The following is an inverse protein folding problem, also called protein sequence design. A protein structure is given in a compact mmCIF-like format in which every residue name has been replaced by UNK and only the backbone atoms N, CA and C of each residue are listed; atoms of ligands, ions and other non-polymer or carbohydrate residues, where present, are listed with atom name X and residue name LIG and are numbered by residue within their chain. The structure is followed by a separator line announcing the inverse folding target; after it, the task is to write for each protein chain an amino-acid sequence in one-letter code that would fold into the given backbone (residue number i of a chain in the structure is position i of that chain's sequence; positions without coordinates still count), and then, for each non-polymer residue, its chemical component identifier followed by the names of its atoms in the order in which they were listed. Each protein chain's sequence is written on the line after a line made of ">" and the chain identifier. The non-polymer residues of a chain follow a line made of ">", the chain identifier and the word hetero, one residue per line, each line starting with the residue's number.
data_IF_010926996646
#
_entry.id   IF_010926996646
#
_cell.length_a   1.000
_cell.length_b   1.000
_cell.length_c   1.000
_cell.angle_alpha   90.00
_cell.angle_beta   90.00
_cell.angle_gamma   90.00
#
_symmetry.space_group_name_H-M   'P 1'
#
loop_
_entity.id
_entity.type
_entity.pdbx_description
1 polymer ?
#
# COMPACT_ATOMS: atom_id res chain seq x y z
N UNK A 1 19.36 15.21 -61.00
CA UNK A 1 20.03 14.47 -60.07
C UNK A 1 19.01 14.88 -58.78
N UNK A 2 18.70 15.85 -58.64
CA UNK A 2 18.52 16.84 -56.92
C UNK A 2 17.15 16.62 -56.54
N UNK A 3 15.70 16.38 -57.71
CA UNK A 3 14.64 15.78 -57.00
C UNK A 3 14.42 14.40 -56.42
N UNK A 4 15.50 13.55 -56.93
CA UNK A 4 15.70 12.17 -56.12
C UNK A 4 15.89 12.42 -54.17
N UNK A 5 17.11 13.39 -54.34
CA UNK A 5 17.26 13.18 -53.17
C UNK A 5 16.41 13.99 -51.87
N UNK A 6 15.37 14.76 -52.71
CA UNK A 6 14.63 15.36 -52.07
C UNK A 6 13.75 14.54 -51.27
N UNK A 7 13.48 13.48 -51.55
CA UNK A 7 12.27 13.02 -52.07
C UNK A 7 12.81 11.54 -50.90
N UNK A 8 13.96 11.36 -50.79
CA UNK A 8 14.46 10.37 -49.61
C UNK A 8 14.59 11.02 -48.50
N UNK A 9 15.07 12.59 -48.33
CA UNK A 9 15.14 13.35 -47.31
C UNK A 9 13.63 13.24 -46.67
N UNK A 10 12.67 12.68 -47.03
CA UNK A 10 11.64 13.01 -46.62
C UNK A 10 11.03 11.52 -46.39
N UNK A 11 11.60 10.74 -46.79
CA UNK A 11 11.43 8.94 -46.40
C UNK A 11 12.59 9.08 -44.64
N UNK A 12 13.79 9.90 -44.54
CA UNK A 12 14.87 9.34 -43.36
C UNK A 12 14.18 10.90 -42.27
N UNK A 13 14.35 9.81 -40.88
CA UNK A 13 13.79 10.04 -39.85
C UNK A 13 11.80 10.54 -39.73
N UNK A 14 10.91 9.99 -38.89
CA UNK A 14 11.68 9.12 -37.56
C UNK A 14 11.62 8.25 -37.47
N UNK A 15 12.57 7.66 -37.95
CA UNK A 15 13.16 6.02 -37.06
C UNK A 15 12.61 6.38 -35.53
N UNK A 16 12.88 7.41 -34.96
CA UNK A 16 12.75 8.03 -33.14
C UNK A 16 11.56 8.11 -32.69
N UNK A 17 10.68 8.19 -33.82
CA UNK A 17 8.87 8.23 -33.92
C UNK A 17 7.98 6.94 -33.77
N UNK A 18 9.07 6.16 -34.27
CA UNK A 18 8.27 4.83 -34.86
C UNK A 18 8.40 3.90 -34.03
N UNK A 19 8.24 4.32 -32.75
CA UNK A 19 7.67 3.11 -31.56
C UNK A 19 6.49 4.27 -30.55
N UNK A 20 5.90 5.18 -31.05
CA UNK A 20 5.15 5.80 -30.82
C UNK A 20 4.00 5.24 -31.24
N UNK A 21 3.35 4.48 -30.42
CA UNK A 21 1.53 3.82 -30.76
C UNK A 21 1.05 5.33 -31.11
N UNK A 22 0.00 4.86 -32.49
CA UNK A 22 -0.58 6.24 -32.85
C UNK A 22 -2.00 6.48 -31.47
N UNK A 23 -2.21 7.66 -31.88
CA UNK A 23 -2.92 8.49 -30.94
C UNK A 23 -4.23 7.59 -30.77
N UNK A 24 -4.64 6.86 -31.65
CA UNK A 24 -5.88 6.22 -32.13
C UNK A 24 -5.65 4.92 -30.81
N UNK A 25 -4.52 4.45 -30.96
CA UNK A 25 -3.93 2.26 -30.38
C UNK A 25 -3.98 3.29 -28.65
N UNK A 26 -3.71 4.53 -28.45
CA UNK A 26 -3.28 4.83 -27.07
C UNK A 26 -4.33 5.77 -26.69
N UNK A 27 -4.70 5.23 -25.29
CA UNK A 27 -5.90 6.15 -24.86
C UNK A 27 -5.57 7.86 -24.82
N UNK A 28 -6.35 8.63 -24.84
CA UNK A 28 -6.09 9.80 -25.25
C UNK A 28 -5.73 9.94 -23.46
N UNK A 29 -4.95 11.08 -23.25
CA UNK A 29 -4.16 10.71 -22.37
C UNK A 29 -4.55 11.20 -21.07
N UNK A 30 -5.94 11.94 -21.25
CA UNK A 30 -7.31 12.20 -20.28
C UNK A 30 -7.94 10.69 -19.79
N UNK A 31 -7.36 9.65 -20.61
CA UNK A 31 -7.90 8.13 -20.23
C UNK A 31 -6.36 7.14 -19.46
N UNK A 32 -5.28 7.98 -19.32
CA UNK A 32 -4.22 7.53 -18.84
C UNK A 32 -4.33 7.20 -17.34
N UNK A 33 -4.14 6.07 -16.71
CA UNK A 33 -4.29 6.20 -15.16
C UNK A 33 -2.85 6.08 -14.61
N UNK A 34 -2.23 6.39 -14.05
CA UNK A 34 -1.03 6.12 -13.37
C UNK A 34 -1.54 5.46 -11.71
N UNK A 35 -1.21 4.29 -11.74
CA UNK A 35 -1.37 3.53 -10.28
C UNK A 35 -0.13 3.51 -9.28
N UNK A 36 -0.02 4.03 -8.43
CA UNK A 36 0.43 3.97 -7.08
C UNK A 36 1.16 2.78 -6.72
N UNK A 37 2.14 2.31 -6.83
CA UNK A 37 2.65 0.88 -6.15
C UNK A 37 1.21 0.55 -5.27
N UNK A 38 0.83 1.29 -4.06
CA UNK A 38 0.44 1.40 -2.95
C UNK A 38 -1.52 1.60 -3.44
N UNK A 39 -1.91 1.20 -4.59
CA UNK A 39 -2.91 1.54 -4.76
C UNK A 39 -3.98 2.39 -5.43
N UNK A 40 -3.56 3.62 -5.14
CA UNK A 40 -4.25 4.67 -5.84
C UNK A 40 -4.02 4.96 -7.35
N UNK A 41 -4.82 5.73 -7.97
CA UNK A 41 -4.97 5.74 -9.35
C UNK A 41 -5.25 7.12 -9.42
N UNK A 42 -4.12 7.51 -10.10
CA UNK A 42 -4.28 8.96 -10.48
C UNK A 42 -4.30 9.47 -12.05
N UNK A 43 -5.16 9.84 -13.04
CA UNK A 43 -5.43 10.53 -13.87
C UNK A 43 -4.47 11.55 -14.62
N UNK A 44 -3.39 10.88 -15.73
CA UNK A 44 -2.64 11.64 -16.18
C UNK A 44 -3.12 12.84 -16.94
N UNK A 45 -4.02 13.91 -16.44
CA UNK A 45 -4.30 14.67 -17.35
C UNK A 45 -3.08 15.68 -17.71
N UNK A 46 -2.44 15.21 -18.97
CA UNK A 46 -1.59 16.23 -19.91
C UNK A 46 -2.32 17.16 -20.08
N UNK A 47 -1.95 18.47 -19.20
CA UNK A 47 -2.40 20.13 -19.99
C UNK A 47 -0.83 20.29 -20.25
N UNK A 48 -1.16 21.56 -21.74
CA UNK A 48 -0.39 22.10 -22.00
C UNK A 48 0.17 22.88 -21.39
N UNK A 49 1.60 23.04 -21.11
CA UNK A 49 2.18 24.18 -20.22
C UNK A 49 2.09 25.19 -19.63
N UNK A 50 2.42 24.82 -18.33
CA UNK A 50 1.97 26.00 -17.14
C UNK A 50 1.37 26.22 -16.45
N UNK A 51 0.29 25.57 -16.21
CA UNK A 51 -1.25 25.73 -15.27
C UNK A 51 -1.26 24.65 -14.37
N UNK A 52 -0.42 23.91 -13.35
CA UNK A 52 -1.45 23.03 -12.97
C UNK A 52 -2.42 23.64 -12.04
N UNK A 53 -3.33 22.74 -11.94
CA UNK A 53 -4.64 22.69 -11.26
C UNK A 53 -4.48 22.70 -9.89
N UNK A 54 -4.08 22.14 -9.48
CA UNK A 54 -4.07 21.64 -8.17
C UNK A 54 -3.09 22.70 -6.93
N UNK A 55 -4.15 23.03 -5.88
CA UNK A 55 -3.13 24.07 -4.87
C UNK A 55 -2.46 23.26 -4.05
N UNK A 56 -0.87 23.72 -3.86
CA UNK A 56 -0.30 23.04 -2.52
C UNK A 56 -1.04 22.41 -1.75
N UNK A 57 -2.29 22.55 -1.29
CA UNK A 57 -2.67 21.69 0.22
C UNK A 57 -3.34 20.55 -0.54
N UNK A 58 -4.01 20.79 -1.57
CA UNK A 58 -4.74 19.38 -2.66
C UNK A 58 -3.41 18.11 -2.58
N UNK A 59 -2.16 19.29 -3.41
CA UNK A 59 -0.98 17.81 -3.37
C UNK A 59 -0.22 17.46 -1.83
N UNK A 60 -0.56 17.70 -0.78
CA UNK A 60 -0.32 17.49 0.33
C UNK A 60 -1.30 16.25 0.61
N UNK A 61 -2.48 16.77 0.97
CA UNK A 61 -3.41 15.54 1.14
C UNK A 61 -3.15 14.53 -0.38
N UNK A 62 -2.97 14.51 -1.72
CA UNK A 62 -2.73 13.43 -2.55
C UNK A 62 -1.50 12.84 -1.79
N UNK A 63 -0.52 13.05 -1.62
CA UNK A 63 0.61 11.83 -1.08
C UNK A 63 0.50 11.68 -0.12
N UNK A 64 -0.02 12.29 1.14
CA UNK A 64 -0.21 11.67 2.62
C UNK A 64 -1.30 10.73 2.45
N UNK A 65 -2.98 10.56 1.77
CA UNK A 65 -4.10 9.42 1.31
C UNK A 65 -3.54 8.53 0.55
N UNK A 66 -1.72 8.52 -0.25
CA UNK A 66 -1.09 7.64 -1.05
C UNK A 66 -0.22 6.78 -0.38
N UNK A 67 0.15 7.06 0.86
CA UNK A 67 1.47 6.76 1.46
C UNK A 67 0.05 5.81 2.75
N UNK A 68 -0.58 6.64 3.12
CA UNK A 68 -1.50 6.22 4.28
C UNK A 68 -2.09 4.56 3.69
N UNK A 69 -2.48 4.03 4.19
CA UNK A 69 -3.16 2.74 3.78
C UNK A 69 -3.08 1.51 4.58
N UNK A 70 -2.67 0.30 4.33
CA UNK A 70 -2.84 -1.21 4.72
C UNK A 70 -1.28 -1.21 5.77
N UNK A 71 -0.36 -0.42 5.03
CA UNK A 71 0.88 0.05 5.95
C UNK A 71 0.98 0.25 7.36
N UNK A 72 -0.22 0.80 7.89
CA UNK A 72 -0.42 1.28 9.25
C UNK A 72 -0.34 -0.25 9.93
N UNK A 73 -1.21 -0.89 9.28
CA UNK A 73 -1.71 -2.35 10.31
C UNK A 73 -0.02 -2.87 10.79
N UNK A 74 1.21 -2.71 10.37
CA UNK A 74 2.03 -3.68 10.59
C UNK A 74 2.60 -2.52 11.10
N UNK A 75 2.85 -1.23 11.76
CA UNK A 75 3.87 -0.36 12.51
C UNK A 75 3.31 -0.74 13.49
N UNK A 76 2.82 -1.25 14.82
CA UNK A 76 2.64 -1.75 15.57
C UNK A 76 3.73 -2.68 16.06
N UNK A 77 3.42 -3.96 15.19
CA UNK A 77 4.17 -4.97 15.03
C UNK A 77 5.90 -4.69 15.04
N UNK A 78 5.97 -3.87 14.41
CA UNK A 78 7.53 -3.83 13.62
C UNK A 78 8.15 -2.86 14.75
N UNK A 79 6.99 -1.89 15.58
CA UNK A 79 7.78 -1.07 17.19
C UNK A 79 8.07 -2.40 18.11
N UNK A 80 7.53 -3.25 18.03
CA UNK A 80 7.15 -4.45 19.02
C UNK A 80 8.32 -5.41 18.43
N UNK A 81 9.30 -5.74 17.66
CA UNK A 81 10.37 -5.92 16.94
C UNK A 81 11.72 -5.13 17.19
N UNK A 82 11.50 -3.86 17.05
CA UNK A 82 12.50 -2.67 17.34
C UNK A 82 12.69 -2.88 19.12
N UNK A 83 11.54 -2.30 19.92
CA UNK A 83 11.81 -2.27 20.60
C UNK A 83 10.89 -0.81 20.79
N UNK A 84 10.17 0.04 22.15
CA UNK A 84 9.21 1.05 21.85
C UNK A 84 10.23 2.33 22.00
N UNK A 85 11.64 2.23 22.33
CA UNK A 85 12.20 3.44 22.29
C UNK A 85 13.19 3.45 20.99
N UNK A 86 13.76 2.22 20.58
CA UNK A 86 14.34 2.10 19.39
C UNK A 86 13.68 2.33 17.95
N UNK A 87 12.67 1.91 18.19
CA UNK A 87 11.56 1.67 17.30
C UNK A 87 11.02 3.06 16.69
N UNK A 88 11.01 3.83 17.40
CA UNK A 88 10.88 5.75 17.36
C UNK A 88 11.49 6.25 17.27
N UNK A 89 12.91 6.00 17.54
CA UNK A 89 14.26 6.59 16.83
C UNK A 89 14.88 6.31 15.62
N UNK A 90 14.20 5.00 15.11
CA UNK A 90 14.09 4.51 13.73
C UNK A 90 13.07 4.98 12.83
N UNK A 91 11.76 5.06 13.45
CA UNK A 91 10.54 5.57 12.23
C UNK A 91 11.14 7.04 11.85
N UNK A 92 11.37 7.90 13.16
CA UNK A 92 12.48 9.48 12.82
C UNK A 92 13.47 9.07 11.73
N UNK A 93 14.55 8.65 12.23
CA UNK A 93 15.57 8.65 11.02
C UNK A 93 14.97 8.30 9.91
N UNK A 94 13.93 6.79 9.42
CA UNK A 94 13.96 6.49 7.99
C UNK A 94 12.73 7.52 7.61
N UNK A 95 12.21 8.00 8.39
CA UNK A 95 11.33 9.52 7.71
C UNK A 95 11.99 10.53 6.89
N UNK A 96 13.09 11.02 7.93
CA UNK A 96 14.35 11.73 7.37
C UNK A 96 14.93 11.39 5.95
N UNK A 97 15.35 10.16 5.92
CA UNK A 97 16.24 9.26 4.88
C UNK A 97 15.60 9.12 3.95
N UNK A 98 14.16 8.61 3.91
CA UNK A 98 13.19 8.74 3.00
C UNK A 98 13.06 10.27 2.07
N UNK A 99 12.30 10.90 3.12
CA UNK A 99 12.25 12.04 2.48
C UNK A 99 12.90 12.94 2.02
N UNK A 100 14.49 12.57 2.26
CA UNK A 100 15.90 13.55 1.67
C UNK A 100 15.53 12.36 0.32
N UNK A 101 15.76 11.52 -0.18
CA UNK A 101 15.70 10.20 -1.11
C UNK A 101 14.84 10.30 -2.40
N UNK A 102 13.57 10.69 -2.07
CA UNK A 102 12.39 11.56 -2.40
C UNK A 102 12.65 12.80 -2.97
N UNK A 103 13.41 14.01 -2.32
CA UNK A 103 14.10 15.41 -2.68
C UNK A 103 14.87 15.11 -3.81
N UNK A 104 15.69 13.81 -3.59
CA UNK A 104 17.04 13.67 -4.73
C UNK A 104 16.25 13.02 -6.22
N UNK A 105 14.99 12.60 -6.10
CA UNK A 105 14.78 12.02 -7.11
C UNK A 105 14.29 13.21 -7.95
N UNK A 106 13.21 14.17 -7.03
CA UNK A 106 12.60 15.04 -7.53
C UNK A 106 13.62 16.41 -8.32
N UNK A 107 14.94 16.92 -7.34
CA UNK A 107 15.98 17.81 -7.85
C UNK A 107 16.89 17.22 -9.35
N UNK A 108 16.89 16.14 -9.12
CA UNK A 108 17.29 15.30 -10.45
C UNK A 108 16.58 15.15 -11.75
N UNK A 109 15.54 15.82 -11.41
CA UNK A 109 14.83 16.00 -12.76
C UNK A 109 15.44 17.60 -13.16
N UNK A 110 15.13 18.29 -12.35
CA UNK A 110 15.24 19.94 -12.48
C UNK A 110 17.00 20.42 -12.96
N UNK A 111 17.70 19.41 -12.54
CA UNK A 111 19.00 19.71 -12.91
C UNK A 111 19.41 19.28 -14.04
N UNK A 112 18.46 18.90 -15.11
CA UNK A 112 18.95 18.46 -16.46
C UNK A 112 18.52 19.58 -17.51
N UNK A 113 19.07 20.62 -17.62
CA UNK A 113 19.14 21.47 -18.52
C UNK A 113 18.54 21.34 -19.86
N UNK A 114 18.82 20.15 -20.52
CA UNK A 114 18.95 19.95 -21.88
C UNK A 114 18.03 19.62 -22.84
N UNK A 115 16.94 19.01 -22.36
CA UNK A 115 15.57 18.22 -23.21
C UNK A 115 14.18 19.10 -22.53
N UNK A 116 13.48 18.38 -23.00
CA UNK A 116 12.29 18.70 -22.48
C UNK A 116 11.92 17.56 -22.12
N UNK A 117 11.94 17.57 -20.59
CA UNK A 117 11.85 16.42 -19.69
C UNK A 117 10.50 16.71 -19.50
N UNK A 118 9.87 17.10 -19.74
CA UNK A 118 7.86 17.19 -19.26
C UNK A 118 7.49 15.89 -19.10
N UNK A 119 7.97 14.82 -20.68
CA UNK A 119 7.65 13.36 -20.28
C UNK A 119 8.49 12.84 -19.76
N UNK A 120 8.89 12.70 -18.59
CA UNK A 120 9.73 12.20 -18.29
C UNK A 120 9.10 11.13 -16.63
N UNK A 121 9.44 10.16 -16.52
CA UNK A 121 8.89 9.26 -15.22
C UNK A 121 10.28 8.68 -14.81
N UNK A 122 9.92 8.32 -13.44
CA UNK A 122 11.46 7.90 -12.63
C UNK A 122 12.13 6.80 -13.73
N UNK A 123 11.69 5.57 -14.51
CA UNK A 123 12.66 4.80 -15.20
C UNK A 123 13.47 5.59 -16.24
N UNK A 124 13.16 6.65 -16.61
CA UNK A 124 13.42 7.49 -17.47
C UNK A 124 14.81 8.67 -17.20
N UNK A 125 14.50 9.12 -15.91
CA UNK A 125 15.71 9.81 -14.62
C UNK A 125 16.42 8.64 -14.85
N UNK A 126 16.43 7.32 -14.52
CA UNK A 126 17.39 6.52 -14.35
C UNK A 126 18.25 6.05 -15.81
N UNK A 127 17.44 6.17 -16.68
CA UNK A 127 17.85 5.53 -17.73
C UNK A 127 19.44 6.84 -18.25
N UNK A 128 18.92 8.29 -17.79
CA UNK A 128 19.49 9.54 -18.26
C UNK A 128 21.36 9.20 -17.57
N UNK A 129 20.70 9.07 -16.29
CA UNK A 129 22.24 9.11 -15.19
C UNK A 129 23.19 7.97 -14.99
N UNK A 130 22.30 6.62 -15.30
CA UNK A 130 23.03 5.06 -15.49
C UNK A 130 22.85 4.21 -16.73
N UNK A 131 22.33 4.97 -17.80
CA UNK A 131 22.19 4.29 -19.04
C UNK A 131 20.75 3.11 -19.16
N UNK A 132 20.93 2.34 -20.07
CA UNK A 132 20.42 0.62 -20.03
C UNK A 132 20.02 0.15 -19.00
N UNK A 133 21.17 0.04 -18.49
CA UNK A 133 21.38 -0.58 -16.92
C UNK A 133 20.53 -0.26 -16.10
N UNK A 134 20.55 1.08 -15.52
CA UNK A 134 19.74 1.73 -14.73
C UNK A 134 18.43 1.81 -15.20
N UNK A 135 18.02 1.81 -16.63
CA UNK A 135 16.48 1.75 -17.33
C UNK A 135 16.11 0.27 -16.66
N UNK A 136 16.44 -0.94 -16.70
CA UNK A 136 16.10 -2.20 -16.46
C UNK A 136 16.08 -2.69 -14.84
N UNK A 137 17.50 -1.86 -14.51
CA UNK A 137 17.44 -2.00 -12.89
C UNK A 137 15.83 -0.89 -12.24
N UNK A 138 15.34 -0.37 -12.38
CA UNK A 138 14.49 0.45 -12.02
C UNK A 138 12.96 0.00 -12.08
N UNK A 139 13.06 -0.58 -13.34
CA UNK A 139 11.66 -1.47 -14.10
C UNK A 139 11.60 -2.29 -13.21
N UNK A 140 12.64 -3.39 -13.19
CA UNK A 140 12.75 -4.45 -11.83
C UNK A 140 12.25 -4.42 -10.72
N UNK A 141 12.97 -3.46 -9.90
CA UNK A 141 12.46 -2.73 -8.74
C UNK A 141 10.96 -2.02 -8.25
N UNK A 142 10.80 -1.25 -9.15
CA UNK A 142 9.07 -0.87 -9.43
C UNK A 142 7.85 -2.28 -9.83
N UNK A 143 8.43 -3.20 -10.27
CA UNK A 143 7.75 -4.39 -10.45
C UNK A 143 8.15 -5.44 -9.18
N UNK A 144 8.78 -5.40 -8.51
CA UNK A 144 9.25 -6.09 -7.40
C UNK A 144 8.23 -5.44 -6.37
N UNK A 145 7.84 -4.30 -6.29
CA UNK A 145 7.25 -3.33 -5.41
C UNK A 145 5.83 -3.82 -5.52
N UNK A 146 5.83 -3.87 -7.07
CA UNK A 146 3.76 -3.64 -7.15
C UNK A 146 3.58 -5.13 -7.16
N UNK A 147 4.02 -6.13 -7.48
CA UNK A 147 3.71 -7.40 -7.15
C UNK A 147 3.54 -8.06 -5.66
N UNK A 148 4.88 -7.21 -4.86
CA UNK A 148 4.61 -7.71 -3.14
C UNK A 148 3.24 -6.83 -2.48
N UNK A 149 3.00 -5.78 -3.27
CA UNK A 149 1.58 -5.19 -2.67
C UNK A 149 0.38 -5.85 -3.27
N UNK A 150 0.40 -6.17 -4.51
CA UNK A 150 -0.55 -6.85 -5.16
C UNK A 150 -0.86 -8.29 -3.56
N UNK A 151 0.21 -9.14 -3.53
CA UNK A 151 0.38 -10.29 -2.21
C UNK A 151 -0.06 -9.61 -1.54
N UNK A 152 -0.09 -8.84 -0.71
CA UNK A 152 -0.44 -8.11 0.36
C UNK A 152 -1.73 -8.04 0.85
N UNK A 153 -2.48 -7.07 -0.24
CA UNK A 153 -3.65 -6.71 -0.63
C UNK A 153 -4.16 -8.12 -0.94
N UNK A 154 -3.89 -8.99 -1.36
CA UNK A 154 -4.60 -10.68 -1.76
C UNK A 154 -4.91 -11.20 -0.10
N UNK A 155 -3.95 -10.97 0.87
CA UNK A 155 -3.70 -11.53 2.16
C UNK A 155 -4.65 -10.90 3.30
N UNK A 156 -4.59 -9.66 2.97
CA UNK A 156 -5.17 -8.57 3.62
C UNK A 156 -7.17 -8.85 3.58
N UNK A 157 -7.15 -8.79 1.97
CA UNK A 157 -8.85 -8.80 1.69
C UNK A 157 -9.25 -10.22 2.05
N UNK A 158 -8.73 -11.38 1.69
CA UNK A 158 -8.85 -13.08 2.08
C UNK A 158 -9.08 -12.91 3.83
N UNK A 159 -8.61 -12.12 4.58
CA UNK A 159 -8.48 -12.41 6.04
C UNK A 159 -9.71 -11.23 6.40
N UNK A 160 -9.72 -9.76 5.61
CA UNK A 160 -10.68 -9.36 6.19
C UNK A 160 -12.29 -10.27 5.65
N UNK A 161 -11.77 -10.40 5.21
CA UNK A 161 -13.42 -11.40 4.63
C UNK A 161 -13.60 -12.50 4.98
N UNK A 162 -12.71 -13.49 5.58
CA UNK A 162 -12.84 -14.35 6.59
C UNK A 162 -13.63 -14.23 7.97
N UNK A 163 -12.85 -12.85 8.41
CA UNK A 163 -13.43 -12.62 10.25
C UNK A 163 -14.79 -12.06 9.92
N UNK A 164 -14.63 -10.89 8.35
CA UNK A 164 -16.71 -10.89 7.98
C UNK A 164 -17.57 -11.65 8.27
N UNK A 165 -17.11 -12.89 7.39
CA UNK A 165 -17.68 -13.82 7.16
C UNK A 165 -18.17 -14.65 8.40
N UNK A 166 -17.35 -14.41 9.62
CA UNK A 166 -17.69 -15.35 10.92
C UNK A 166 -18.03 -13.99 11.78
N UNK A 167 -18.02 -13.07 11.25
CA UNK A 167 -19.44 -12.17 11.99
C UNK A 167 -20.52 -12.20 11.60
N UNK A 168 -20.88 -12.10 10.32
CA UNK A 168 -22.42 -12.42 10.21
C UNK A 168 -22.49 -13.77 10.56
N UNK A 169 -22.08 -14.92 10.24
CA UNK A 169 -22.95 -15.75 11.14
C UNK A 169 -22.75 -16.11 12.32
N UNK A 170 -22.05 -15.64 13.00
CA UNK A 170 -22.14 -15.50 14.59
C UNK A 170 -23.34 -14.71 14.63
N UNK A 171 -23.71 -12.90 14.30
CA UNK A 171 -24.85 -12.78 14.46
C UNK A 171 -25.78 -13.56 13.85
N UNK A 172 -26.44 -14.31 13.08
CA UNK A 172 -27.19 -14.59 12.39
C UNK A 172 -27.76 -15.82 13.43
N UNK A 173 -26.34 -16.52 13.60
CA UNK A 173 -26.95 -17.45 14.98
C UNK A 173 -26.62 -17.19 16.16
N UNK A 174 -27.39 -16.14 16.21
CA UNK A 174 -27.30 -15.72 18.07
C UNK A 174 -25.95 -16.27 19.00
N UNK A 175 -24.73 -16.79 17.98
CA UNK A 175 -23.77 -17.34 19.25
C UNK A 175 -22.92 -15.85 19.41
N UNK A 176 -23.24 -15.67 21.01
CA UNK A 176 -22.38 -15.21 21.94
C UNK A 176 -21.21 -15.92 21.98
N UNK A 177 -20.20 -15.10 21.28
CA UNK A 177 -18.66 -15.28 21.80
C UNK A 177 -18.18 -15.06 23.16
N UNK A 178 -18.92 -14.57 24.02
CA UNK A 178 -18.74 -14.20 25.37
C UNK A 178 -18.47 -15.25 26.25
N UNK A 179 -18.95 -16.34 25.72
CA UNK A 179 -18.73 -17.81 26.63
C UNK A 179 -17.62 -18.93 26.68
N UNK A 180 -16.81 -18.52 25.47
CA UNK A 180 -15.58 -19.55 25.40
C UNK A 180 -13.98 -19.16 25.85
N UNK A 181 -13.81 -17.80 26.00
CA UNK A 181 -13.34 -16.59 26.23
C UNK A 181 -12.61 -16.37 27.34
N UNK A 182 -12.06 -16.58 28.95
CA UNK A 182 -11.95 -16.50 30.55
C UNK A 182 -11.97 -14.23 30.36
N UNK A 183 -13.50 -14.31 30.50
CA UNK A 183 -13.22 -12.79 30.70
C UNK A 183 -12.77 -12.34 32.53
N UNK A 184 -12.05 -11.55 32.40
CA UNK A 184 -11.49 -10.78 33.38
C UNK A 184 -12.89 -9.48 33.33
N UNK A 185 -13.46 -9.22 34.49
CA UNK A 185 -14.64 -8.23 34.38
C UNK A 185 -14.46 -6.55 33.76
N UNK A 186 -15.74 -6.68 32.66
CA UNK A 186 -15.57 -5.33 32.20
C UNK A 186 -14.26 -5.11 30.63
N UNK A 187 -13.55 -5.56 30.58
CA UNK A 187 -12.77 -5.19 29.48
C UNK A 187 -12.98 -5.67 28.39
N UNK A 188 -13.03 -4.81 27.02
CA UNK A 188 -13.23 -5.02 25.33
C UNK A 188 -11.93 -6.21 25.35
N UNK A 189 -12.28 -7.47 24.68
CA UNK A 189 -11.51 -8.38 24.60
C UNK A 189 -10.13 -8.24 23.59
N UNK A 190 -9.03 -8.40 23.90
CA UNK A 190 -8.00 -8.36 22.69
C UNK A 190 -7.32 -9.60 22.82
N UNK A 191 -7.47 -9.82 21.89
CA UNK A 191 -6.77 -11.66 21.26
C UNK A 191 -5.18 -11.85 20.89
N UNK A 192 -4.72 -12.71 21.52
CA UNK A 192 -3.86 -13.16 21.30
C UNK A 192 -3.63 -14.51 20.50
N UNK A 193 -3.94 -14.46 18.82
CA UNK A 193 -4.20 -15.65 18.27
C UNK A 193 -2.88 -16.40 18.26
N UNK A 194 -2.91 -17.93 18.68
CA UNK A 194 -1.90 -18.40 18.75
C UNK A 194 -1.19 -19.35 17.43
N UNK A 195 -0.22 -19.58 17.26
CA UNK A 195 0.06 -19.79 15.75
C UNK A 195 -0.68 -21.23 15.66
N UNK A 196 -0.88 -20.97 14.28
CA UNK A 196 -1.60 -22.81 13.85
C UNK A 196 -0.92 -23.57 13.66
N UNK A 197 -0.13 -24.01 14.65
CA UNK A 197 0.32 -25.01 14.28
C UNK A 197 -0.68 -26.24 14.89
N UNK A 198 -0.80 -27.25 14.32
CA UNK A 198 -1.81 -28.44 14.44
C UNK A 198 -1.50 -29.22 15.66
N UNK A 199 -1.42 -28.48 16.77
CA UNK A 199 -1.23 -29.33 18.38
C UNK A 199 -2.69 -29.42 18.61
N UNK A 200 -3.66 -30.40 19.03
CA UNK A 200 -4.63 -30.27 19.34
C UNK A 200 -4.67 -30.51 20.90
N UNK A 201 -5.52 -29.21 21.55
CA UNK A 201 -5.73 -28.58 22.99
C UNK A 201 -6.11 -29.81 23.59
N UNK A 202 -5.30 -30.68 23.84
CA UNK A 202 -5.62 -31.95 25.10
C UNK A 202 -5.73 -31.15 26.49
N UNK A 203 -7.05 -31.40 26.88
CA UNK A 203 -7.70 -31.32 28.06
C UNK A 203 -7.94 -29.26 28.11
N UNK A 204 -8.95 -29.33 28.14
CA UNK A 204 -10.05 -28.49 28.61
C UNK A 204 -11.39 -28.44 28.52
N UNK A 205 -12.42 -28.73 28.97
CA UNK A 205 -13.85 -29.01 29.03
C UNK A 205 -14.30 -28.93 27.64
N UNK A 206 -14.38 -30.25 27.16
CA UNK A 206 -15.76 -30.08 26.41
C UNK A 206 -16.96 -30.15 26.33
N UNK A 207 -17.31 -28.48 26.09
CA UNK A 207 -18.73 -28.13 26.03
C UNK A 207 -19.86 -28.72 25.09
N UNK A 208 -20.77 -29.27 25.30
CA UNK A 208 -21.79 -29.96 24.33
C UNK A 208 -22.44 -28.69 23.63
N UNK A 209 -22.18 -28.73 22.29
CA UNK A 209 -23.21 -27.79 21.61
C UNK A 209 -23.99 -28.48 21.01
N UNK A 210 -25.19 -27.98 20.99
CA UNK A 210 -26.75 -28.60 20.44
C UNK A 210 -26.60 -28.90 18.72
N UNK A 211 -25.64 -28.01 18.12
CA UNK A 211 -25.83 -27.97 16.80
C UNK A 211 -24.19 -28.66 15.89
N UNK A 212 -23.25 -29.04 16.48
CA UNK A 212 -21.95 -29.08 16.27
C UNK A 212 -21.86 -29.32 14.76
N UNK A 213 -22.94 -29.99 14.02
CA UNK A 213 -22.29 -30.42 12.35
C UNK A 213 -22.87 -28.82 11.47
N UNK A 214 -23.60 -27.99 11.79
CA UNK A 214 -23.57 -27.06 11.20
C UNK A 214 -22.67 -26.12 11.81
N UNK A 215 -21.83 -25.81 12.65
CA UNK A 215 -20.63 -25.19 12.70
C UNK A 215 -19.34 -25.74 12.35
N UNK A 216 -19.48 -27.34 12.33
CA UNK A 216 -18.32 -27.66 11.26
C UNK A 216 -18.21 -27.82 10.28
N UNK A 217 -19.70 -27.91 9.75
CA UNK A 217 -19.73 -27.55 8.38
C UNK A 217 -19.09 -26.06 7.70
N UNK A 218 -19.62 -24.88 8.39
CA UNK A 218 -19.30 -23.48 8.49
C UNK A 218 -17.47 -23.64 8.42
N UNK A 219 -17.06 -24.50 9.10
CA UNK A 219 -15.60 -24.51 9.61
C UNK A 219 -15.31 -24.58 8.43
N UNK A 220 -15.53 -26.00 7.66
CA UNK A 220 -15.20 -26.29 6.50
C UNK A 220 -14.95 -25.90 5.49
N UNK A 221 -16.46 -24.82 5.24
CA UNK A 221 -16.87 -24.06 4.02
C UNK A 221 -16.27 -23.19 3.99
N UNK A 222 -15.81 -22.74 5.21
CA UNK A 222 -15.44 -21.15 5.40
C UNK A 222 -13.92 -21.11 5.74
N UNK A 223 -12.75 -21.90 5.18
CA UNK A 223 -11.31 -21.85 5.51
C UNK A 223 -11.07 -20.82 5.31
N UNK A 224 -10.18 -20.23 5.90
CA UNK A 224 -9.17 -18.89 6.11
C UNK A 224 -8.52 -18.94 4.92
N UNK A 225 -7.61 -20.39 4.80
CA UNK A 225 -6.43 -20.05 4.21
C UNK A 225 -7.05 -21.22 1.99
N UNK A 226 -7.80 -21.86 2.57
CA UNK A 226 -8.50 -22.27 1.33
C UNK A 226 -9.60 -21.77 0.74
N UNK A 227 -11.01 -21.58 0.98
CA UNK A 227 -11.85 -21.70 0.47
C UNK A 227 -12.45 -20.19 0.09
N UNK A 228 -11.98 -19.17 1.39
CA UNK A 228 -12.30 -17.83 0.94
C UNK A 228 -11.44 -16.97 -0.06
N UNK A 229 -10.12 -17.36 -0.21
CA UNK A 229 -9.43 -16.70 -1.29
C UNK A 229 -10.55 -17.27 -2.85
N UNK A 230 -10.63 -18.36 -3.01
CA UNK A 230 -11.80 -18.90 -4.05
C UNK A 230 -12.65 -18.02 -4.37
N UNK A 231 -13.56 -17.46 -3.23
CA UNK A 231 -14.69 -17.06 -3.41
C UNK A 231 -14.39 -15.28 -3.33
N UNK A 232 -13.27 -14.71 -3.13
CA UNK A 232 -12.72 -13.66 -3.43
C UNK A 232 -11.97 -13.68 -4.68
N UNK A 233 -11.94 -14.85 -5.61
CA UNK A 233 -11.41 -14.35 -7.36
C UNK A 233 -12.73 -14.23 -8.06
N UNK A 234 -13.75 -14.73 -7.11
CA UNK A 234 -15.25 -14.75 -7.95
C UNK A 234 -15.80 -13.37 -7.68
N UNK A 235 -15.31 -12.69 -6.88
CA UNK A 235 -15.89 -11.33 -6.57
C UNK A 235 -14.90 -10.74 -7.25
N UNK A 236 -13.55 -10.34 -7.01
CA UNK A 236 -12.70 -9.90 -7.90
C UNK A 236 -13.09 -9.93 -9.46
N UNK A 237 -13.16 -10.88 -9.65
CA UNK A 237 -12.90 -10.99 -11.38
C UNK A 237 -14.21 -10.49 -11.87
N UNK A 238 -15.46 -10.15 -11.45
CA UNK A 238 -16.48 -9.38 -11.88
C UNK A 238 -15.83 -8.14 -11.92
N UNK A 239 -15.61 -7.69 -11.12
CA UNK A 239 -14.98 -6.33 -10.76
C UNK A 239 -13.51 -5.57 -11.46
N UNK A 240 -12.70 -6.64 -11.90
CA UNK A 240 -11.84 -6.38 -12.64
C UNK A 240 -12.34 -6.21 -14.43
N UNK A 241 -13.14 -7.26 -14.47
CA UNK A 241 -13.81 -6.83 -16.40
C UNK A 241 -14.35 -5.65 -16.56
N UNK A 242 -14.66 -4.74 -15.57
CA UNK A 242 -14.91 -3.42 -15.83
C UNK A 242 -13.97 -2.42 -16.41
N UNK A 243 -14.41 -2.28 -17.86
CA UNK A 243 -13.86 -1.28 -19.04
C UNK A 243 -13.15 -0.35 -18.79
N UNK A 244 -13.66 0.48 -18.03
CA UNK A 244 -13.88 2.27 -17.74
C UNK A 244 -12.67 2.29 -16.54
N UNK A 245 -11.54 2.67 -16.29
CA UNK A 245 -10.49 2.82 -14.87
C UNK A 245 -11.02 3.75 -14.11
N UNK A 246 -12.06 4.58 -14.75
CA UNK A 246 -12.53 5.87 -13.94
C UNK A 246 -13.71 5.28 -12.44
N UNK A 247 -13.93 3.81 -12.91
CA UNK A 247 -14.50 3.43 -11.66
C UNK A 247 -13.67 3.25 -10.22
N UNK A 248 -12.59 3.05 -10.75
CA UNK A 248 -11.36 2.46 -9.79
C UNK A 248 -10.58 3.94 -8.95
N UNK A 249 -10.83 5.17 -9.78
CA UNK A 249 -10.31 6.35 -9.42
C UNK A 249 -11.70 6.91 -8.19
N UNK A 250 -12.47 6.58 -8.69
CA UNK A 250 -13.60 6.95 -7.41
C UNK A 250 -13.67 6.26 -5.79
N UNK A 251 -13.00 4.98 -5.74
CA UNK A 251 -12.69 4.18 -4.76
C UNK A 251 -11.64 5.48 -3.88
N UNK A 252 -10.71 5.88 -4.41
CA UNK A 252 -10.12 6.61 -3.66
C UNK A 252 -10.60 6.83 -2.21
N UNK A 253 -11.56 7.76 -2.31
CA UNK A 253 -12.63 7.95 -1.05
C UNK A 253 -12.97 7.15 -0.29
N UNK A 254 -13.17 6.10 -0.30
CA UNK A 254 -13.54 4.88 0.54
C UNK A 254 -11.70 4.84 1.04
N UNK A 255 -10.94 5.11 0.39
CA UNK A 255 -9.62 4.72 1.03
C UNK A 255 -9.41 5.79 2.20
N UNK A 256 -9.89 6.83 1.71
CA UNK A 256 -9.71 8.05 2.59
C UNK A 256 -10.71 7.90 4.20
N UNK A 257 -12.09 7.31 4.05
CA UNK A 257 -13.04 7.36 4.93
C UNK A 257 -12.14 6.03 6.07
N UNK A 258 -11.68 4.97 5.19
CA UNK A 258 -10.83 3.77 5.96
C UNK A 258 -9.81 4.25 7.04
N UNK A 259 -8.74 5.34 6.28
CA UNK A 259 -8.10 5.47 6.99
C UNK A 259 -8.63 6.11 8.68
N UNK A 260 -9.92 7.14 8.00
CA UNK A 260 -10.00 8.27 9.15
C UNK A 260 -10.72 7.34 10.38
N UNK A 261 -11.45 6.73 9.85
CA UNK A 261 -12.07 5.14 10.51
C UNK A 261 -11.38 4.48 11.49
N UNK A 262 -10.07 3.99 11.11
CA UNK A 262 -8.93 3.26 11.34
C UNK A 262 -8.48 4.33 12.49
N UNK A 263 -8.08 5.59 12.13
CA UNK A 263 -7.42 6.61 13.30
C UNK A 263 -8.88 6.30 14.50
N UNK A 264 -9.58 7.01 14.10
CA UNK A 264 -10.39 7.06 15.32
C UNK A 264 -11.00 5.42 16.17
N UNK A 265 -10.82 4.33 15.38
CA UNK A 265 -10.96 3.06 16.43
C UNK A 265 -9.94 3.42 16.74
N UNK A 266 -8.70 3.42 16.43
CA UNK A 266 -7.12 2.99 17.34
C UNK A 266 -7.23 3.69 18.39
N UNK A 267 -8.03 5.55 18.23
CA UNK A 267 -8.17 6.46 18.99
C UNK A 267 -8.89 6.06 20.27
N UNK A 268 -10.34 5.61 20.02
CA UNK A 268 -11.04 5.16 21.04
C UNK A 268 -10.52 3.27 22.03
N UNK A 269 -10.25 2.83 21.16
CA UNK A 269 -9.56 1.92 22.21
C UNK A 269 -8.40 1.74 22.62
N UNK A 270 -7.69 2.84 22.08
CA UNK A 270 -6.25 3.48 23.44
C UNK A 270 -6.89 4.38 24.99
N UNK A 271 -8.11 5.14 24.09
CA UNK A 271 -8.26 5.84 25.65
C UNK A 271 -9.78 4.86 26.64
N UNK A 272 -9.77 3.76 25.89
CA UNK A 272 -10.96 2.32 26.88
C UNK A 272 -9.80 1.48 27.44
N UNK A 273 -8.96 0.99 26.87
CA UNK A 273 -7.91 -0.07 27.54
C UNK A 273 -6.83 0.64 28.15
N UNK A 274 -6.44 2.39 27.70
CA UNK A 274 -5.49 2.90 28.59
C UNK A 274 -4.19 2.62 28.56
N UNK A 275 -2.90 3.00 28.66
CA UNK A 275 -1.74 2.87 28.67
C UNK A 275 -1.03 2.22 29.47
N UNK A 276 -0.59 0.82 29.18
CA UNK A 276 0.09 0.18 29.82
C UNK A 276 1.84 -0.17 29.09
N UNK A 277 2.48 1.03 29.88
CA UNK A 277 3.71 0.88 29.58
C UNK A 277 5.02 1.00 30.72
N UNK A 278 5.70 -0.35 30.97
CA UNK A 278 6.87 -0.22 31.58
C UNK A 278 8.36 -0.61 31.11
N UNK A 279 9.12 0.00 31.22
CA UNK A 279 10.26 0.65 30.49
C UNK A 279 11.34 -0.29 31.24
N UNK A 280 12.11 -1.28 30.45
CA UNK A 280 12.67 -2.26 30.55
C UNK A 280 14.46 -2.13 29.32
N UNK A 281 15.24 -1.89 29.96
CA UNK A 281 16.08 -1.52 28.71
C UNK A 281 16.52 -2.63 27.88
N UNK A 282 17.35 -3.62 28.46
CA UNK A 282 17.79 -4.79 27.82
C UNK A 282 17.35 -6.15 28.44
N UNK A 283 16.39 -6.01 29.31
CA UNK A 283 15.91 -7.55 30.13
C UNK A 283 14.53 -7.51 29.66
N UNK A 284 14.19 -8.83 28.84
CA UNK A 284 12.42 -9.35 28.91
C UNK A 284 11.85 -9.69 30.02
N UNK A 285 10.86 -9.36 30.23
CA UNK A 285 10.12 -9.84 31.38
C UNK A 285 8.84 -10.48 30.92
N UNK A 286 8.13 -11.61 30.94
CA UNK A 286 6.61 -12.17 30.84
C UNK A 286 5.62 -11.14 29.93
N UNK A 287 5.28 -9.93 30.58
CA UNK A 287 4.22 -8.77 29.53
C UNK A 287 5.27 -7.42 28.90
N UNK A 288 6.45 -7.66 29.36
CA UNK A 288 7.08 -6.17 28.20
C UNK A 288 8.42 -6.77 27.66
N UNK A 289 8.47 -6.27 26.57
CA UNK A 289 9.57 -6.10 25.28
C UNK A 289 10.62 -5.38 26.09
N UNK A 290 11.67 -5.75 25.62
CA UNK A 290 12.97 -4.88 25.72
C UNK A 290 13.22 -3.28 24.63
N UNK A 291 13.17 -2.22 25.63
CA UNK A 291 13.02 -1.06 24.80
C UNK A 291 14.58 -1.16 23.56
N UNK A 292 15.18 -2.10 23.71
CA UNK A 292 16.76 -2.32 22.63
C UNK A 292 16.35 -3.79 21.82
N UNK A 293 16.08 -3.47 21.30
CA UNK A 293 16.32 -5.26 20.81
C UNK A 293 17.09 -5.07 19.20
N UNK A 294 17.83 -6.10 18.96
CA UNK A 294 18.77 -5.98 17.81
C UNK A 294 17.48 -6.28 16.32
N UNK A 295 15.87 -7.12 16.73
CA UNK A 295 15.58 -7.32 15.16
C UNK A 295 14.75 -5.61 15.06
N UNK A 296 15.38 -4.74 15.18
CA UNK A 296 15.38 -3.37 14.85
C UNK A 296 15.37 -3.31 12.60
N UNK A 297 15.92 -4.19 12.45
CA UNK A 297 16.36 -4.35 11.04
C UNK A 297 14.79 -4.71 10.43
N UNK A 298 13.98 -5.52 10.75
CA UNK A 298 12.97 -5.34 10.65
C UNK A 298 11.88 -4.30 10.43
N UNK A 299 12.20 -3.55 11.34
CA UNK A 299 11.20 -2.45 11.19
C UNK A 299 11.51 -1.67 10.01
N UNK A 300 13.03 -1.39 9.94
CA UNK A 300 13.03 -0.43 8.94
C UNK A 300 12.87 -1.03 7.28
N UNK A 301 12.67 -2.25 6.98
CA UNK A 301 12.33 -3.15 6.21
C UNK A 301 10.35 -2.66 5.80
N UNK A 302 9.71 -2.72 6.58
CA UNK A 302 8.49 -2.47 7.12
C UNK A 302 8.30 -0.81 6.45
N UNK A 303 8.96 -0.17 7.10
CA UNK A 303 8.82 1.54 6.67
C UNK A 303 9.30 2.27 5.91
N UNK A 304 10.56 1.32 5.00
CA UNK A 304 10.87 1.43 3.34
C UNK A 304 9.78 1.74 2.45
N UNK A 305 8.84 0.54 2.84
CA UNK A 305 7.28 0.91 1.87
C UNK A 305 6.42 0.71 2.65
N UNK A 306 6.26 1.83 3.80
CA UNK A 306 5.57 2.09 4.17
C UNK A 306 5.66 3.94 3.59
N UNK A 307 6.73 4.26 3.52
CA UNK A 307 7.15 5.44 2.76
C UNK A 307 7.19 5.59 1.87
N UNK A 308 6.75 4.73 0.30
CA UNK A 308 7.49 4.15 -1.00
C UNK A 308 6.38 5.23 -1.37
N UNK A 309 7.03 6.26 -2.31
CA UNK A 309 6.29 7.08 -3.01
C UNK A 309 7.11 7.32 -4.38
N UNK A 310 8.42 6.94 -4.12
CA UNK A 310 9.68 7.40 -5.12
C UNK A 310 9.53 7.34 -6.66
N UNK A 311 8.66 6.10 -6.76
CA UNK A 311 8.34 5.52 -8.32
C UNK A 311 7.09 6.66 -8.88
N UNK A 312 6.32 7.47 -7.98
CA UNK A 312 5.07 8.14 -8.78
C UNK A 312 5.33 9.69 -8.11
N UNK A 313 5.99 10.06 -7.68
CA UNK A 313 6.64 11.59 -7.00
C UNK A 313 6.53 12.44 -7.99
N UNK A 314 7.34 11.93 -9.21
CA UNK A 314 7.40 12.23 -10.50
C UNK A 314 6.22 12.91 -11.16
N UNK A 315 5.28 11.90 -11.42
CA UNK A 315 4.08 11.77 -11.82
C UNK A 315 2.94 13.45 -11.10
N UNK A 316 3.47 12.76 -9.90
CA UNK A 316 2.29 13.29 -8.74
C UNK A 316 2.73 15.19 -8.80
N UNK A 317 3.93 15.29 -8.62
CA UNK A 317 4.20 16.71 -8.58
C UNK A 317 4.16 17.74 -9.91
N UNK A 318 4.19 16.99 -11.09
CA UNK A 318 3.69 17.71 -12.90
C UNK A 318 2.63 18.16 -12.43
N UNK A 319 1.39 17.66 -11.57
CA UNK A 319 0.22 18.24 -11.29
C UNK A 319 -0.32 19.62 -10.73
N UNK A 320 0.91 19.84 -9.93
CA UNK A 320 0.97 21.33 -9.10
C UNK A 320 0.79 22.44 -9.33
N UNK A 321 0.44 23.03 -8.66
CA UNK A 321 0.75 24.48 -9.40
C UNK A 321 1.96 24.79 -8.99
N UNK A 322 3.07 24.68 -9.58
CA UNK A 322 4.57 25.64 -9.20
C UNK A 322 4.15 27.05 -9.07
N UNK A 323 4.09 27.56 -7.76
CA UNK A 323 4.57 29.16 -7.24
C UNK A 323 5.81 28.83 -7.67
N UNK A 324 6.97 28.90 -8.72
CA UNK A 324 8.27 28.99 -8.77
C UNK A 324 8.93 30.60 -8.02
N UNK A 325 8.51 30.79 -6.79
CA UNK A 325 9.38 32.19 -6.38
C UNK A 325 10.49 31.98 -6.65
N UNK A 326 11.03 32.88 -7.61
CA UNK A 326 12.39 33.33 -7.92
C UNK A 326 13.39 33.80 -7.53
#
# INVERSE_FOLDING_TARGET
>A
MNKRIHYYNRLTAPADKALIAPDHVVPPPEQCYVYSPLGSAYKLQSYTEGYGKNTSFVTIFMIWNTMMGTSILSIPWGIKQAGFTTGMCVIMLMGFLTLYCCYRVVKSRTMICSLDTSTWEYPDVCRHYFGSFGQWSSLLFSLVSLIGAMIVYWVLMSNFLFNTGKFIFNFFHHINDTDVILRTNNSNLVICPSADSGGHPDNSSMIFYTNDTEVQQFEKWWNKSKTVPFYLIGLLLPLLNFKSPSFFSKFNILGTVSVLYLIFLVTLKAIRLGFHLEFHWFTTTEFFVPEIRFQFPQLTGVLTLAFFIHNCIITLLKNTRTKTTM
#
